data_IF_417255111688
#
_entry.id   IF_417255111688
#
_cell.length_a   1.000
_cell.length_b   1.000
_cell.length_c   1.000
_cell.angle_alpha   90.00
_cell.angle_beta   90.00
_cell.angle_gamma   90.00
#
_symmetry.space_group_name_H-M   'P 1'
#
loop_
_entity.id
_entity.type
_entity.pdbx_description
1 polymer ?
#
# COMPACT_ATOMS: atom_id res chain seq x y z
N UNK A 1 -24.46 12.81 12.23
CA UNK A 1 -23.79 11.64 10.96
C UNK A 1 -24.09 10.87 10.95
N UNK A 2 -24.85 9.41 10.21
CA UNK A 2 -25.13 8.14 10.29
C UNK A 2 -23.69 7.65 9.46
N UNK A 3 -23.16 6.25 10.31
CA UNK A 3 -22.05 5.90 9.25
C UNK A 3 -22.07 5.56 7.82
N UNK A 4 -23.14 5.51 7.23
CA UNK A 4 -23.58 5.11 6.37
C UNK A 4 -23.31 6.61 5.36
N UNK A 5 -23.82 8.25 6.20
CA UNK A 5 -23.83 9.19 5.57
C UNK A 5 -22.42 9.40 5.34
N UNK A 6 -21.52 9.60 6.35
CA UNK A 6 -20.03 9.36 6.21
C UNK A 6 -19.81 9.06 5.10
N UNK A 7 -19.92 7.74 4.86
CA UNK A 7 -19.42 6.96 3.37
C UNK A 7 -19.31 7.73 2.25
N UNK A 8 -20.64 8.30 2.26
CA UNK A 8 -21.76 8.56 0.94
C UNK A 8 -20.51 10.22 0.98
N UNK A 9 -20.96 10.90 1.68
CA UNK A 9 -20.38 12.42 2.01
C UNK A 9 -18.48 12.34 1.90
N UNK A 10 -17.99 11.28 2.02
CA UNK A 10 -16.65 11.39 1.89
C UNK A 10 -16.15 10.57 0.41
N UNK A 11 -16.69 9.44 -0.19
CA UNK A 11 -16.48 9.00 -0.90
C UNK A 11 -16.74 9.98 -2.49
N UNK A 12 -18.40 10.65 -2.20
CA UNK A 12 -18.16 11.60 -3.13
C UNK A 12 -17.48 12.94 -3.02
N UNK A 13 -16.92 13.14 -2.18
CA UNK A 13 -15.81 14.35 -2.17
C UNK A 13 -14.34 13.89 -2.71
N UNK A 14 -13.93 12.60 -2.59
CA UNK A 14 -12.97 12.17 -2.86
C UNK A 14 -12.82 11.56 -4.40
N UNK A 15 -13.77 11.04 -4.97
CA UNK A 15 -14.31 11.03 -6.53
C UNK A 15 -14.03 12.09 -6.93
N UNK A 16 -14.75 13.51 -6.66
CA UNK A 16 -14.86 14.43 -7.24
C UNK A 16 -13.27 15.34 -7.09
N UNK A 17 -12.55 15.13 -6.26
CA UNK A 17 -11.03 15.88 -5.90
C UNK A 17 -9.96 14.90 -6.60
N UNK A 18 -10.03 13.33 -6.32
CA UNK A 18 -8.79 12.95 -7.26
C UNK A 18 -9.61 11.39 -7.91
N UNK A 19 -10.08 11.75 -8.57
CA UNK A 19 -10.75 10.60 -9.36
C UNK A 19 -9.98 9.64 -10.34
N UNK A 20 -8.10 10.01 -10.49
CA UNK A 20 -7.58 9.27 -11.23
C UNK A 20 -6.27 8.93 -10.01
N UNK A 21 -6.71 8.62 -8.82
CA UNK A 21 -5.53 8.22 -8.09
C UNK A 21 -4.88 7.39 -8.18
N UNK A 22 -3.87 6.81 -8.15
CA UNK A 22 -2.85 5.61 -8.09
C UNK A 22 -1.91 5.73 -7.07
N UNK A 23 -0.86 4.72 -7.09
CA UNK A 23 0.56 5.24 -5.85
C UNK A 23 1.33 6.11 -6.75
N UNK A 24 1.79 6.80 -5.68
CA UNK A 24 3.33 7.67 -6.13
C UNK A 24 4.69 6.50 -6.06
N UNK A 25 4.27 5.56 -6.02
CA UNK A 25 5.59 4.34 -6.88
C UNK A 25 5.96 4.34 -8.64
N UNK A 26 7.07 4.69 -8.84
CA UNK A 26 7.35 4.47 -10.11
C UNK A 26 7.87 3.29 -10.59
N UNK A 27 7.18 2.18 -11.78
CA UNK A 27 7.16 1.09 -11.87
C UNK A 27 6.62 1.30 -13.87
N UNK A 28 7.52 0.00 -14.21
CA UNK A 28 7.00 -0.21 -15.62
C UNK A 28 6.40 -2.15 -15.75
N UNK A 29 6.06 -1.97 -15.13
CA UNK A 29 5.91 -3.68 -15.33
C UNK A 29 5.42 -4.65 -13.54
N UNK A 30 4.72 -5.33 -13.89
CA UNK A 30 4.39 -6.23 -12.47
C UNK A 30 5.51 -7.05 -10.99
N UNK A 31 6.48 -7.09 -12.03
CA UNK A 31 7.47 -7.24 -10.89
C UNK A 31 8.37 -5.99 -10.42
N UNK A 32 8.29 -4.92 -11.66
CA UNK A 32 9.13 -3.63 -10.48
C UNK A 32 7.93 -2.94 -9.27
N UNK A 33 6.78 -3.05 -9.65
CA UNK A 33 6.12 -2.63 -9.09
C UNK A 33 5.73 -3.84 -7.55
N UNK A 34 5.87 -4.74 -7.97
CA UNK A 34 5.96 -5.92 -6.47
C UNK A 34 7.68 -5.86 -5.59
N UNK A 35 8.85 -5.30 -6.45
CA UNK A 35 9.69 -4.93 -5.88
C UNK A 35 9.77 -3.55 -5.28
N UNK A 36 9.15 -2.25 -5.92
CA UNK A 36 9.06 -1.16 -5.05
C UNK A 36 8.19 -1.36 -3.40
N UNK A 37 7.16 -2.10 -3.68
CA UNK A 37 6.49 -2.57 -2.90
C UNK A 37 6.92 -2.77 -1.79
N UNK A 38 7.88 -3.79 -2.00
CA UNK A 38 8.28 -4.12 -1.16
C UNK A 38 9.34 -3.44 -0.58
N UNK A 39 10.28 -2.59 -0.87
CA UNK A 39 11.17 -2.12 -0.55
C UNK A 39 10.82 -0.53 0.03
N UNK A 40 9.21 -0.52 -0.27
CA UNK A 40 8.34 0.71 0.49
C UNK A 40 8.29 0.24 2.02
N UNK A 41 8.68 -0.58 2.41
CA UNK A 41 8.05 -1.32 3.88
C UNK A 41 9.11 0.12 4.72
N UNK A 42 8.39 0.63 5.73
CA UNK A 42 8.73 1.44 6.66
C UNK A 42 10.33 2.42 5.69
N UNK A 43 9.66 2.81 4.76
CA UNK A 43 10.88 3.91 3.65
C UNK A 43 9.51 4.62 3.17
N UNK A 44 10.27 5.96 2.44
CA UNK A 44 9.04 6.83 1.77
C UNK A 44 9.43 6.77 0.43
N UNK A 45 8.33 6.78 -0.47
CA UNK A 45 8.04 6.35 -2.00
C UNK A 45 8.97 7.43 -2.43
N UNK A 46 9.17 8.47 -2.01
CA UNK A 46 10.19 9.27 -2.92
C UNK A 46 11.82 8.91 -2.82
N UNK A 47 12.24 7.98 -1.58
CA UNK A 47 13.32 7.49 -1.36
C UNK A 47 13.75 5.94 -2.43
N UNK A 48 12.29 5.62 -2.53
CA UNK A 48 12.26 4.03 -2.97
C UNK A 48 12.32 4.81 -5.13
N UNK A 49 11.68 5.77 -5.10
CA UNK A 49 11.93 6.22 -6.57
C UNK A 49 12.86 6.47 -7.18
N UNK A 50 14.12 7.64 -5.92
CA UNK A 50 15.36 7.63 -6.17
C UNK A 50 16.36 6.22 -6.36
N UNK A 51 16.10 5.00 -5.63
CA UNK A 51 17.08 3.59 -5.73
C UNK A 51 16.35 3.08 -6.91
N UNK A 52 15.14 2.68 -7.19
CA UNK A 52 14.80 2.25 -8.30
C UNK A 52 15.21 2.22 -9.63
N UNK A 53 15.41 3.28 -10.37
CA UNK A 53 15.63 3.72 -11.40
C UNK A 53 16.88 2.37 -12.09
N UNK A 54 18.33 2.70 -10.43
CA UNK A 54 19.41 1.90 -11.07
C UNK A 54 18.97 0.45 -10.75
N UNK A 55 18.28 0.24 -9.89
CA UNK A 55 18.12 -1.16 -9.88
C UNK A 55 17.19 -2.07 -11.09
N UNK A 56 16.77 -1.57 -11.71
CA UNK A 56 15.82 -2.03 -12.57
C UNK A 56 16.70 -1.82 -13.77
N UNK A 57 17.55 -0.90 -13.59
CA UNK A 57 18.54 -1.49 -15.15
C UNK A 57 19.22 -2.24 -14.92
N UNK A 58 19.61 -2.85 -13.90
CA UNK A 58 20.65 -3.41 -14.10
C UNK A 58 19.59 -4.95 -13.83
N UNK A 59 19.01 -4.98 -12.62
CA UNK A 59 17.69 -6.05 -13.16
C UNK A 59 16.48 -6.25 -13.65
N UNK A 60 15.88 -5.79 -14.88
CA UNK A 60 14.73 -5.61 -15.12
C UNK A 60 13.15 -6.55 -14.96
N UNK A 61 13.55 -8.01 -14.73
CA UNK A 61 12.80 -8.73 -14.73
C UNK A 61 13.24 -9.73 -13.58
N UNK A 62 12.15 -10.43 -13.22
CA UNK A 62 12.49 -11.73 -12.18
C UNK A 62 14.18 -12.72 -12.30
N UNK A 63 13.57 -12.76 -14.08
CA UNK A 63 14.98 -13.90 -14.38
C UNK A 63 16.46 -13.13 -14.27
N UNK A 64 16.35 -11.71 -14.38
CA UNK A 64 18.38 -11.43 -13.91
C UNK A 64 18.07 -11.38 -12.45
N UNK A 65 17.09 -10.66 -11.67
CA UNK A 65 17.42 -10.61 -10.47
C UNK A 65 17.52 -11.79 -9.74
N UNK A 66 16.99 -13.03 -10.06
CA UNK A 66 17.27 -14.69 -9.27
C UNK A 66 18.91 -14.65 -9.66
N UNK A 67 19.35 -14.66 -10.81
CA UNK A 67 20.69 -14.52 -10.33
C UNK A 67 21.92 -13.80 -9.74
N UNK A 68 21.04 -12.79 -9.24
CA UNK A 68 22.24 -11.77 -8.13
C UNK A 68 22.28 -12.08 -6.87
N UNK A 69 23.30 -12.16 -6.60
CA UNK A 69 23.68 -12.20 -5.00
C UNK A 69 23.12 -11.32 -4.30
N UNK A 70 22.66 -11.62 -2.96
CA UNK A 70 22.28 -10.65 -2.00
C UNK A 70 22.57 -9.19 -1.92
N UNK A 71 24.68 -9.47 -1.91
CA UNK A 71 25.66 -8.47 -2.32
C UNK A 71 25.03 -7.68 -2.93
N UNK A 72 25.04 -7.93 -3.86
CA UNK A 72 24.93 -6.99 -5.12
C UNK A 72 23.67 -6.12 -5.36
N UNK A 73 22.49 -6.54 -4.73
CA UNK A 73 21.11 -6.22 -4.63
C UNK A 73 21.62 -4.67 -3.26
N UNK A 74 22.21 -5.91 -2.13
CA UNK A 74 22.22 -4.43 -1.03
C UNK A 74 23.11 -3.53 -1.54
N UNK A 75 23.72 -3.49 -2.53
CA UNK A 75 25.02 -1.91 -2.73
C UNK A 75 23.74 -0.95 -3.39
N UNK A 76 22.59 -1.66 -4.40
CA UNK A 76 22.05 -1.06 -4.89
C UNK A 76 20.59 -0.15 -4.36
N UNK A 77 20.19 -0.86 -2.68
CA UNK A 77 19.34 -0.56 -1.97
C UNK A 77 19.68 0.06 -0.58
N UNK A 78 21.10 0.16 -0.50
CA UNK A 78 21.84 0.30 0.65
C UNK A 78 21.32 1.23 1.53
N UNK A 79 20.26 2.82 1.24
CA UNK A 79 20.31 3.69 1.64
C UNK A 79 18.86 3.92 2.13
N UNK A 80 17.89 2.44 1.65
CA UNK A 80 16.91 1.99 1.85
C UNK A 80 16.70 1.74 3.44
N UNK A 81 15.83 1.29 4.17
CA UNK A 81 15.17 1.50 5.74
C UNK A 81 15.48 -0.59 5.43
N UNK A 82 16.28 -1.40 6.56
CA UNK A 82 16.41 -2.49 6.52
C UNK A 82 17.08 -2.85 5.22
N UNK A 83 18.06 -2.56 4.72
CA UNK A 83 18.14 -2.86 3.27
C UNK A 83 19.00 -4.26 3.04
N UNK A 84 19.75 -5.21 4.15
CA UNK A 84 19.87 -6.37 4.38
C UNK A 84 18.69 -7.61 3.97
N UNK A 85 18.08 -7.40 5.35
CA UNK A 85 16.92 -8.14 5.16
C UNK A 85 16.03 -8.04 3.60
N UNK A 86 15.91 -6.96 3.37
CA UNK A 86 15.16 -6.32 1.72
C UNK A 86 15.88 -6.88 0.41
N UNK A 87 17.33 -6.89 0.51
CA UNK A 87 18.39 -7.42 -0.23
C UNK A 87 17.98 -9.15 -0.17
N UNK A 88 17.94 -10.11 0.65
CA UNK A 88 17.41 -11.40 0.92
C UNK A 88 16.39 -11.63 0.30
N UNK A 89 15.11 -10.35 0.78
CA UNK A 89 13.89 -10.80 0.04
C UNK A 89 13.43 -10.46 -1.04
N UNK A 90 14.27 -9.85 -2.04
CA UNK A 90 14.28 -9.72 -3.54
C UNK A 90 14.94 -10.76 -4.11
N UNK A 91 16.07 -11.26 -3.71
CA UNK A 91 16.89 -12.32 -4.32
C UNK A 91 15.85 -13.61 -4.55
N UNK A 92 15.43 -14.15 -3.21
CA UNK A 92 14.77 -15.05 -2.64
C UNK A 92 13.47 -15.09 -3.59
N UNK A 93 12.67 -14.22 -3.33
CA UNK A 93 10.95 -13.81 -4.05
C UNK A 93 11.42 -13.85 -5.58
N UNK A 94 12.58 -13.25 -6.11
CA UNK A 94 12.53 -13.32 -7.51
C UNK A 94 12.99 -15.08 -7.88
N UNK A 95 14.15 -15.62 -7.21
CA UNK A 95 14.19 -16.96 -7.25
C UNK A 95 12.49 -18.13 -7.19
N UNK A 96 11.79 -18.05 -6.56
CA UNK A 96 10.62 -18.06 -6.30
C UNK A 96 9.52 -17.62 -7.72
N UNK A 97 9.77 -16.91 -8.04
CA UNK A 97 8.39 -16.01 -8.86
C UNK A 97 9.32 -17.27 -10.17
N UNK A 98 10.74 -17.05 -10.60
CA UNK A 98 11.13 -18.15 -11.92
C UNK A 98 10.95 -19.39 -11.69
N UNK A 99 11.38 -20.19 -10.33
CA UNK A 99 10.79 -21.27 -10.39
C UNK A 99 9.40 -21.67 -10.07
N UNK A 100 8.61 -21.25 -9.46
CA UNK A 100 6.99 -21.79 -9.41
C UNK A 100 6.07 -20.59 -10.05
N UNK A 101 6.54 -19.61 -11.27
CA UNK A 101 5.43 -18.56 -11.79
C UNK A 101 6.29 -18.70 -13.58
N UNK A 102 7.26 -19.15 -13.64
CA UNK A 102 7.63 -18.79 -14.57
C UNK A 102 8.81 -17.21 -14.91
N UNK A 103 8.59 -16.81 -13.58
CA UNK A 103 9.31 -15.08 -13.74
C UNK A 103 8.25 -14.30 -14.24
N UNK A 104 6.33 -14.99 -13.73
CA UNK A 104 6.01 -13.91 -14.10
C UNK A 104 5.28 -13.37 -12.47
N UNK A 105 4.44 -12.31 -12.37
CA UNK A 105 3.86 -11.84 -10.92
C UNK A 105 2.72 -12.77 -10.69
N UNK A 106 2.04 -13.95 -10.38
CA UNK A 106 0.87 -13.94 -10.19
C UNK A 106 0.07 -13.28 -9.40
N UNK A 107 -1.63 -13.01 -9.96
CA UNK A 107 -2.48 -12.74 -9.89
C UNK A 107 -3.20 -13.30 -8.79
N UNK A 108 -3.27 -14.44 -7.76
CA UNK A 108 -4.03 -15.04 -7.03
C UNK A 108 -3.07 -14.62 -5.63
N UNK A 109 -3.89 -14.18 -4.63
CA UNK A 109 -3.39 -13.28 -3.28
C UNK A 109 -2.63 -14.65 -2.71
N UNK A 110 -3.40 -15.98 -2.44
CA UNK A 110 -2.33 -17.22 -2.20
C UNK A 110 -1.10 -17.75 -2.54
N UNK A 111 -1.17 -17.34 -3.88
CA UNK A 111 0.28 -17.40 -4.46
C UNK A 111 1.30 -16.16 -4.17
N UNK A 112 0.51 -15.18 -4.23
CA UNK A 112 1.63 -13.86 -3.90
C UNK A 112 2.07 -14.01 -2.68
N UNK A 113 1.01 -14.40 -1.56
CA UNK A 113 1.68 -14.52 -0.30
C UNK A 113 2.96 -15.67 0.05
N UNK A 114 2.89 -16.44 -1.06
CA UNK A 114 4.06 -17.29 -1.15
C UNK A 114 5.76 -16.65 -1.01
N UNK A 115 5.14 -15.44 -1.86
CA UNK A 115 6.97 -15.32 -2.57
C UNK A 115 7.21 -14.30 -1.28
N UNK A 116 8.64 -14.66 -0.69
CA UNK A 116 9.82 -13.93 0.05
C UNK A 116 9.35 -12.75 0.48
N UNK A 117 8.91 -11.89 1.75
CA UNK A 117 8.85 -10.82 1.97
C UNK A 117 7.62 -9.77 1.37
N UNK A 118 6.44 -11.13 1.25
CA UNK A 118 5.19 -10.61 0.58
C UNK A 118 4.16 -10.97 1.45
N UNK A 119 3.83 -9.96 2.18
CA UNK A 119 2.44 -10.51 3.23
C UNK A 119 1.23 -9.79 2.35
N UNK A 120 0.11 -9.90 2.83
CA UNK A 120 -1.56 -9.61 2.81
C UNK A 120 -1.14 -8.33 2.21
N UNK A 121 -1.07 -7.26 2.46
CA UNK A 121 -0.60 -5.90 2.62
C UNK A 121 -0.17 -5.42 1.04
N UNK A 122 0.88 -6.42 0.91
CA UNK A 122 1.85 -6.42 -0.40
C UNK A 122 0.28 -7.35 -1.45
N UNK A 123 0.40 -8.30 -1.08
CA UNK A 123 -0.47 -8.60 -2.27
C UNK A 123 -1.27 -7.84 -2.62
N UNK A 124 -2.57 -7.74 -1.11
CA UNK A 124 -3.41 -6.31 -1.78
C UNK A 124 -2.97 -5.05 -2.76
N UNK A 125 -2.07 -4.48 -2.93
CA UNK A 125 -1.45 -3.57 -3.11
C UNK A 125 -0.97 -4.03 -4.61
N UNK A 126 -0.56 -4.96 -5.37
CA UNK A 126 -0.36 -5.46 -6.48
C UNK A 126 -1.55 -5.85 -6.63
N UNK A 127 -2.75 -6.42 -5.93
CA UNK A 127 -3.63 -6.93 -6.91
C UNK A 127 -4.58 -5.62 -7.32
N UNK A 128 -4.73 -4.83 -6.77
CA UNK A 128 -5.52 -3.25 -6.79
C UNK A 128 -4.42 -2.91 -8.04
N UNK A 129 -3.25 -2.13 -7.72
CA UNK A 129 -2.40 -1.28 -8.79
C UNK A 129 -1.96 -2.02 -9.60
N UNK A 130 -2.06 -3.03 -10.42
CA UNK A 130 -1.69 -3.64 -11.11
C UNK A 130 -2.33 -4.93 -12.35
N UNK A 131 -3.33 -5.34 -11.25
CA UNK A 131 -4.51 -6.29 -11.90
C UNK A 131 -5.68 -5.74 -11.58
N UNK A 132 -5.85 -4.87 -11.23
CA UNK A 132 -7.66 -3.85 -10.78
C UNK A 132 -8.25 -4.92 -10.33
N UNK A 133 -7.77 -5.62 -9.75
CA UNK A 133 -8.86 -6.28 -8.17
C UNK A 133 -9.57 -5.14 -7.42
N UNK A 134 -10.33 -5.62 -7.08
CA UNK A 134 -11.12 -4.56 -6.31
C UNK A 134 -10.50 -5.40 -4.44
N UNK A 135 -9.46 -4.55 -4.24
CA UNK A 135 -9.24 -5.33 -2.97
C UNK A 135 -8.38 -3.58 -2.22
N UNK A 136 -8.39 -3.96 -1.01
CA UNK A 136 -7.78 -2.72 0.10
C UNK A 136 -6.87 -3.15 1.23
N UNK A 137 -5.72 -2.40 0.68
CA UNK A 137 -4.22 -2.45 1.74
C UNK A 137 -5.17 -1.89 2.45
N UNK A 138 -4.61 -2.31 4.15
CA UNK A 138 -5.04 -1.52 5.13
C UNK A 138 -3.39 -1.21 5.90
N UNK A 139 -2.76 0.27 5.49
CA UNK A 139 -1.83 0.62 6.32
C UNK A 139 -2.05 1.12 6.89
N UNK A 140 -0.88 1.77 8.53
CA UNK A 140 -1.38 2.74 9.34
C UNK A 140 -1.76 4.28 9.08
N UNK A 141 -1.75 4.57 7.84
CA UNK A 141 -2.68 5.37 7.31
C UNK A 141 -4.16 5.19 7.18
N UNK A 142 -4.24 4.11 6.57
CA UNK A 142 -6.07 3.71 6.24
C UNK A 142 -6.30 3.18 7.34
N UNK A 143 -5.73 2.60 7.92
CA UNK A 143 -5.90 2.00 9.78
C UNK A 143 -6.63 3.21 10.18
N UNK A 144 -5.28 3.99 10.76
CA UNK A 144 -5.39 5.62 11.43
C UNK A 144 -7.16 6.11 10.93
N UNK A 145 -6.70 6.44 9.77
CA UNK A 145 -8.31 7.58 8.73
C UNK A 145 -9.44 7.15 9.29
N UNK A 146 -9.35 5.78 9.19
CA UNK A 146 -10.88 5.05 8.94
C UNK A 146 -11.81 5.53 10.36
N UNK A 147 -10.62 4.78 11.29
CA UNK A 147 -11.50 5.30 13.03
C UNK A 147 -11.46 6.54 13.40
N UNK A 148 -10.41 7.41 12.53
CA UNK A 148 -10.59 9.40 13.12
C UNK A 148 -11.69 9.61 12.34
N UNK A 149 -12.12 8.88 11.24
CA UNK A 149 -13.54 9.66 10.14
C UNK A 149 -14.54 8.89 10.71
N UNK A 150 -14.31 7.83 11.72
CA UNK A 150 -15.88 7.03 12.31
C UNK A 150 -16.43 5.92 11.00
N UNK A 151 -15.39 5.99 10.01
CA UNK A 151 -15.73 5.05 8.91
C UNK A 151 -15.77 3.66 9.65
N UNK A 152 -14.89 2.92 9.97
CA UNK A 152 -14.89 1.42 10.69
C UNK A 152 -15.24 1.81 12.59
N UNK A 153 -15.85 0.72 12.84
CA UNK A 153 -16.14 1.00 14.65
C UNK A 153 -14.90 0.39 15.56
N UNK A 154 -14.85 0.88 16.58
CA UNK A 154 -13.74 0.87 17.60
C UNK A 154 -13.28 -0.58 17.13
N UNK A 155 -14.38 -1.78 17.37
CA UNK A 155 -14.29 -3.32 17.63
C UNK A 155 -13.44 -3.96 16.15
N UNK A 156 -13.48 -2.96 14.71
CA UNK A 156 -12.05 -3.42 13.80
C UNK A 156 -10.82 -2.86 14.35
N UNK A 157 -10.32 -3.68 15.46
CA UNK A 157 -9.11 -3.53 16.46
C UNK A 157 -8.20 -3.96 15.58
N UNK A 158 -7.90 -4.83 14.55
CA UNK A 158 -6.78 -5.21 13.40
C UNK A 158 -6.86 -4.74 12.19
N UNK A 159 -5.68 -4.61 11.37
CA UNK A 159 -5.81 -4.03 10.33
C UNK A 159 -6.78 -4.81 8.95
N UNK A 160 -7.44 -6.74 9.38
CA UNK A 160 -7.90 -7.54 9.49
C UNK A 160 -8.96 -6.78 9.16
N UNK A 161 -9.37 -6.21 10.43
CA UNK A 161 -10.68 -6.67 10.64
C UNK A 161 -11.42 -4.94 9.70
N UNK A 162 -10.38 -4.12 9.49
CA UNK A 162 -10.44 -2.72 9.57
C UNK A 162 -11.05 -3.00 7.94
N UNK A 163 -10.09 -3.69 6.87
CA UNK A 163 -10.09 -4.46 5.58
C UNK A 163 -11.65 -4.96 5.43
N UNK A 164 -11.97 -5.64 6.06
CA UNK A 164 -13.17 -6.73 6.31
C UNK A 164 -14.24 -5.69 6.25
N UNK A 165 -14.33 -4.80 6.70
CA UNK A 165 -15.24 -3.64 7.62
C UNK A 165 -15.21 -2.52 6.08
N UNK A 166 -14.35 -2.21 5.46
CA UNK A 166 -14.14 -1.12 4.51
C UNK A 166 -14.29 -2.07 3.01
N UNK A 167 -14.23 -3.43 2.62
CA UNK A 167 -14.34 -4.11 1.45
C UNK A 167 -15.96 -4.00 1.92
N UNK A 168 -17.00 -4.33 2.55
CA UNK A 168 -18.16 -4.23 2.85
C UNK A 168 -18.61 -2.96 2.96
N UNK A 169 -18.46 -2.09 2.91
CA UNK A 169 -18.98 -0.63 3.03
C UNK A 169 -18.94 0.39 1.74
N UNK A 170 -17.73 -0.10 1.24
CA UNK A 170 -17.20 0.91 0.14
C UNK A 170 -17.59 0.32 -1.44
N UNK A 171 -18.68 0.61 -2.54
CA UNK A 171 -18.83 0.43 -3.27
C UNK A 171 -17.40 -0.78 -4.44
N UNK A 172 -18.03 -1.47 -4.69
CA UNK A 172 -16.48 -2.08 -5.32
C UNK A 172 -15.51 -1.11 -6.62
N UNK A 173 -16.50 -0.43 -7.19
CA UNK A 173 -16.31 0.05 -8.20
C UNK A 173 -15.00 1.27 -7.40
N UNK A 174 -15.05 1.29 -6.31
CA UNK A 174 -14.68 2.97 -5.61
C UNK A 174 -13.25 1.90 -4.65
N UNK A 175 -13.44 0.80 -4.47
CA UNK A 175 -11.97 0.39 -3.95
C UNK A 175 -11.09 0.12 -4.22
N UNK A 176 -10.61 0.15 -5.51
CA UNK A 176 -8.91 0.55 -5.78
C UNK A 176 -8.83 2.06 -5.69
N UNK A 177 -9.16 3.12 -6.11
CA UNK A 177 -9.13 4.44 -5.84
C UNK A 177 -9.11 4.80 -4.15
N UNK A 178 -10.29 4.08 -3.11
CA UNK A 178 -10.50 4.40 -1.99
C UNK A 178 -9.70 4.03 -0.96
N UNK A 179 -8.43 3.05 -1.51
CA UNK A 179 -7.04 2.56 -0.93
C UNK A 179 -6.53 3.82 -0.58
N UNK A 180 -6.07 4.62 -1.59
CA UNK A 180 -5.13 5.88 -2.19
C UNK A 180 -5.58 7.03 -1.32
N UNK A 181 -7.17 7.44 -1.68
CA UNK A 181 -7.83 8.64 -1.36
C UNK A 181 -7.16 8.53 0.15
N UNK A 182 -7.90 7.32 0.86
CA UNK A 182 -8.14 7.30 2.63
C UNK A 182 -5.99 7.02 2.87
N UNK A 183 -4.97 6.90 2.65
CA UNK A 183 -3.96 6.52 2.44
C UNK A 183 -2.99 7.71 1.99
N UNK A 184 -3.42 8.70 0.94
CA UNK A 184 -3.00 10.18 0.69
C UNK A 184 -3.63 10.98 1.88
N UNK A 185 -4.70 11.04 2.46
CA UNK A 185 -5.56 11.92 3.02
C UNK A 185 -4.53 11.86 4.63
N UNK A 186 -4.18 10.53 4.83
CA UNK A 186 -3.83 10.24 5.96
C UNK A 186 -2.13 10.24 6.12
N UNK A 187 -1.63 10.74 5.10
CA UNK A 187 -0.08 10.81 4.37
C UNK A 187 -0.16 12.62 4.52
N UNK A 188 -0.60 13.32 4.22
CA UNK A 188 -0.83 15.13 3.95
C UNK A 188 -1.55 15.55 4.54
N UNK A 189 -2.68 15.12 5.62
CA UNK A 189 -4.02 16.19 6.13
C UNK A 189 -3.79 15.37 7.48
N UNK A 190 -4.42 14.47 7.58
CA UNK A 190 -4.95 13.58 8.96
C UNK A 190 -3.33 12.59 9.17
N UNK A 191 -2.72 13.51 9.80
CA UNK A 191 -1.16 12.90 10.14
C UNK A 191 -1.60 12.32 11.73
N UNK A 192 -0.77 11.61 11.98
CA UNK A 192 -0.81 10.50 13.04
C UNK A 192 -0.33 12.29 14.33
N UNK A 193 0.31 12.80 13.73
CA UNK A 193 0.87 13.88 14.83
C UNK A 193 0.55 15.25 14.09
N UNK A 194 -0.25 16.32 15.08
CA UNK A 194 -0.17 17.53 14.31
C UNK A 194 -1.38 17.20 13.24
N UNK A 195 -3.15 16.83 13.45
CA UNK A 195 -3.55 16.61 11.94
C UNK A 195 -3.69 18.23 11.38
N UNK A 196 -3.69 18.52 10.10
CA UNK A 196 -3.94 19.52 9.38
C UNK A 196 -5.52 19.47 9.35
N UNK A 197 -6.62 19.72 10.88
CA UNK A 197 -8.02 19.78 10.38
C UNK A 197 -8.94 20.75 9.78
N UNK A 198 -8.18 21.93 9.87
CA UNK A 198 -8.76 22.81 9.74
C UNK A 198 -8.72 23.34 7.91
N UNK A 199 -7.70 22.21 7.33
CA UNK A 199 -7.80 21.98 5.97
C UNK A 199 -8.21 20.76 5.63
N UNK A 200 -9.14 20.07 6.49
CA UNK A 200 -9.94 18.94 6.15
C UNK A 200 -11.02 19.14 5.80
N UNK A 201 -11.21 18.57 4.50
CA UNK A 201 -12.75 18.98 4.50
C UNK A 201 -13.98 18.23 5.07
N UNK A 202 -13.93 17.21 6.02
CA UNK A 202 -14.46 16.75 7.17
C UNK A 202 -14.33 16.92 8.06
N UNK A 203 -13.68 18.13 8.25
CA UNK A 203 -13.66 18.57 9.69
C UNK A 203 -14.91 18.70 10.88
N UNK A 204 -15.84 19.30 10.18
CA UNK A 204 -16.86 19.78 10.52
C UNK A 204 -18.00 18.24 11.33
N UNK A 205 -17.75 17.22 10.73
CA UNK A 205 -18.41 16.12 10.52
C UNK A 205 -17.94 14.90 11.61
N UNK A 206 -16.64 15.22 11.20
CA UNK A 206 -15.19 14.25 12.23
C UNK A 206 -15.41 13.77 13.85
N UNK A 207 -15.83 12.77 13.91
CA UNK A 207 -15.50 12.53 15.58
C UNK A 207 -14.82 12.40 15.79
N UNK A 208 -14.06 12.87 15.05
CA UNK A 208 -12.19 12.53 15.51
C UNK A 208 -11.62 11.61 16.46
N UNK A 209 -12.47 10.39 16.39
CA UNK A 209 -12.15 8.54 17.19
C UNK A 209 -10.53 8.71 17.04
N UNK A 210 -10.14 8.40 18.57
CA UNK A 210 -8.86 7.71 18.41
C UNK A 210 -7.44 9.02 18.12
N UNK A 211 -8.14 10.08 18.60
CA UNK A 211 -6.98 11.43 18.41
C UNK A 211 -6.08 11.35 19.55
N UNK A 212 -6.47 10.99 20.74
CA UNK A 212 -5.51 10.53 22.19
C UNK A 212 -5.43 8.98 22.40
N UNK A 213 -5.47 8.23 21.32
CA UNK A 213 -4.99 6.72 21.73
C UNK A 213 -3.62 6.77 20.92
N UNK A 214 -2.38 6.39 21.24
CA UNK A 214 -0.97 6.53 20.90
C UNK A 214 -1.27 4.99 20.04
N UNK A 215 -0.98 5.05 18.83
CA UNK A 215 -1.26 3.51 17.85
C UNK A 215 -0.11 3.51 17.86
#
# INVERSE_FOLDING_TARGET
>A
MLRKERYDFILNHFRIALPNVTTELQFGSAFQLLVATLLSAQCTDKRINMVTPALFARYPDAQHMAQASEEDIYELISSVSYPNAKAKHLAEMSRQLVEMFGGEVPEAADDLEKLAGVGRKTANVIRAVWFGHATMAVDTHVYRVSHRMGLVPKTADTPRKVEDYLMKHIPAEDIPNAHHWILLHGRYICKSTKPLCDKCFFNEYCPKLLRDSKL
#
